data_IF_581431383129
#
_entry.id   IF_581431383129
#
_cell.length_a   1.000
_cell.length_b   1.000
_cell.length_c   1.000
_cell.angle_alpha   90.00
_cell.angle_beta   90.00
_cell.angle_gamma   90.00
#
_symmetry.space_group_name_H-M   'P 1'
#
loop_
_entity.id
_entity.type
_entity.pdbx_description
1 polymer ?
#
# COMPACT_ATOMS: atom_id res chain seq x y z
N UNK A 1 -3.49 19.47 -10.47
CA UNK A 1 -3.37 18.34 -10.18
C UNK A 1 -3.58 18.53 -8.43
N UNK A 2 -2.53 19.48 -7.92
CA UNK A 2 -2.84 19.64 -6.45
C UNK A 2 -4.59 19.92 -6.03
N UNK A 3 -4.88 21.00 -6.62
CA UNK A 3 -6.23 21.22 -6.86
C UNK A 3 -7.51 20.39 -6.70
N UNK A 4 -7.19 19.20 -7.80
CA UNK A 4 -8.22 18.04 -7.96
C UNK A 4 -7.93 17.41 -6.95
N UNK A 5 -6.78 17.03 -6.92
CA UNK A 5 -6.79 16.18 -4.80
C UNK A 5 -7.64 16.66 -4.29
N UNK A 6 -7.19 17.98 -3.72
CA UNK A 6 -7.89 18.49 -2.79
C UNK A 6 -9.49 18.35 -2.77
N UNK A 7 -9.94 18.76 -4.59
CA UNK A 7 -11.83 18.73 -4.07
C UNK A 7 -12.26 17.16 -4.18
N UNK A 8 -11.26 16.03 -4.67
CA UNK A 8 -11.77 14.57 -4.08
C UNK A 8 -11.57 14.10 -2.90
N UNK A 9 -10.43 14.85 -2.26
CA UNK A 9 -10.16 14.82 -0.60
C UNK A 9 -11.95 15.32 0.22
N UNK A 10 -12.33 16.58 -0.18
CA UNK A 10 -13.67 17.03 0.11
C UNK A 10 -14.90 15.91 -0.11
N UNK A 11 -14.83 15.35 -1.46
CA UNK A 11 -15.50 14.33 -1.90
C UNK A 11 -15.49 13.03 -1.17
N UNK A 12 -14.31 12.49 -0.63
CA UNK A 12 -13.92 11.34 -0.23
C UNK A 12 -14.55 11.68 1.92
N UNK A 13 -14.19 12.97 2.37
CA UNK A 13 -14.79 13.37 3.67
C UNK A 13 -16.31 13.09 3.61
N UNK A 14 -17.09 13.96 2.75
CA UNK A 14 -18.39 13.40 2.15
C UNK A 14 -19.00 12.16 2.30
N UNK A 15 -18.55 11.42 1.35
CA UNK A 15 -18.84 9.79 1.93
C UNK A 15 -18.79 9.06 2.96
N UNK A 16 -17.59 9.75 3.59
CA UNK A 16 -17.35 9.38 4.91
C UNK A 16 -18.18 9.45 5.72
N UNK A 17 -18.92 11.02 5.96
CA UNK A 17 -19.42 11.24 6.65
C UNK A 17 -21.25 10.75 6.98
N UNK A 18 -21.40 10.15 5.90
CA UNK A 18 -22.61 9.54 5.42
C UNK A 18 -23.08 8.36 6.17
N UNK A 19 -21.98 7.44 7.02
CA UNK A 19 -21.85 6.36 7.38
C UNK A 19 -21.19 6.47 8.73
N UNK A 20 -19.74 7.65 9.15
CA UNK A 20 -19.16 7.81 9.99
C UNK A 20 -18.24 6.72 9.55
N UNK A 21 -17.14 6.96 10.78
CA UNK A 21 -15.75 6.21 10.83
C UNK A 21 -16.05 4.59 11.17
N UNK A 22 -15.07 3.80 11.12
CA UNK A 22 -15.36 2.38 11.23
C UNK A 22 -14.23 2.59 12.44
N UNK A 23 -14.00 1.45 13.24
CA UNK A 23 -13.60 1.00 14.46
C UNK A 23 -12.68 -0.27 14.67
N UNK A 24 -11.83 -0.87 14.85
CA UNK A 24 -11.12 -1.72 15.27
C UNK A 24 -11.71 -2.85 15.30
N UNK A 25 -12.95 -2.88 15.75
CA UNK A 25 -13.82 -4.22 16.18
C UNK A 25 -14.28 -4.57 14.62
N UNK A 26 -14.82 -3.41 14.04
CA UNK A 26 -15.83 -4.08 12.91
C UNK A 26 -17.11 -3.65 13.07
N UNK A 27 -17.67 -3.71 14.51
CA UNK A 27 -18.95 -3.77 14.73
C UNK A 27 -19.39 -2.46 14.34
N UNK A 28 -20.79 -2.01 15.11
CA UNK A 28 -21.37 -0.93 15.25
C UNK A 28 -21.01 0.09 16.55
N UNK A 29 -20.47 0.90 15.85
CA UNK A 29 -20.02 1.74 17.37
C UNK A 29 -21.05 3.17 17.85
N UNK A 30 -22.58 2.63 17.08
CA UNK A 30 -23.38 3.28 17.55
C UNK A 30 -23.49 3.70 18.99
N UNK A 31 -23.56 2.36 20.17
CA UNK A 31 -23.73 2.33 21.34
C UNK A 31 -22.81 3.26 22.18
N UNK A 32 -21.54 3.76 22.10
CA UNK A 32 -20.19 4.46 22.26
C UNK A 32 -19.58 5.21 21.25
N UNK A 33 -20.14 6.35 20.99
CA UNK A 33 -19.88 7.97 20.41
C UNK A 33 -19.53 8.62 21.81
N UNK A 34 -18.03 9.23 20.81
CA UNK A 34 -17.49 10.58 21.71
C UNK A 34 -17.72 11.46 20.29
N UNK A 35 -17.74 12.56 21.26
CA UNK A 35 -17.47 13.96 20.18
C UNK A 35 -16.06 14.32 19.46
N UNK A 36 -15.95 14.65 18.35
CA UNK A 36 -14.44 14.92 17.79
C UNK A 36 -13.56 15.87 18.56
N UNK A 37 -14.09 16.74 19.10
CA UNK A 37 -13.50 17.28 20.12
C UNK A 37 -14.04 17.22 21.34
N UNK A 38 -13.00 16.85 22.59
CA UNK A 38 -11.15 17.34 22.40
C UNK A 38 -10.48 16.45 21.87
N UNK A 39 -11.16 15.05 21.88
CA UNK A 39 -10.45 13.79 21.85
C UNK A 39 -9.81 13.77 20.70
N UNK A 40 -10.43 13.26 19.48
CA UNK A 40 -9.27 13.26 17.92
C UNK A 40 -8.91 14.46 18.06
N UNK A 41 -8.97 16.34 17.92
CA UNK A 41 -8.48 17.14 18.04
C UNK A 41 -6.81 16.74 18.50
N UNK A 42 -7.04 16.69 19.78
CA UNK A 42 -6.00 16.82 20.43
C UNK A 42 -5.12 15.75 19.96
N UNK A 43 -5.34 14.20 20.15
CA UNK A 43 -5.29 13.36 19.49
C UNK A 43 -4.23 13.59 17.50
N UNK A 44 -5.27 14.62 17.10
CA UNK A 44 -4.40 14.67 15.83
C UNK A 44 -3.38 15.42 16.05
N UNK A 45 -3.53 16.33 16.63
CA UNK A 45 -2.41 17.01 17.09
C UNK A 45 -1.17 16.51 17.35
N UNK A 46 -1.20 15.57 18.09
CA UNK A 46 -0.26 14.82 18.88
C UNK A 46 0.81 14.01 17.42
N UNK A 47 -0.40 13.72 16.47
CA UNK A 47 0.06 12.92 15.17
C UNK A 47 0.76 13.79 14.46
N UNK A 48 0.59 14.88 14.32
CA UNK A 48 0.87 16.35 13.48
C UNK A 48 2.13 16.74 14.02
N UNK A 49 2.25 17.03 15.19
CA UNK A 49 3.21 17.26 16.37
C UNK A 49 4.52 15.87 15.74
N UNK A 50 4.13 14.49 16.08
CA UNK A 50 5.46 13.98 15.73
C UNK A 50 5.63 13.29 14.06
N UNK A 51 4.64 13.86 13.39
CA UNK A 51 4.79 13.76 11.71
C UNK A 51 5.82 14.98 11.23
N UNK A 52 5.44 16.33 11.70
CA UNK A 52 6.07 17.21 11.31
C UNK A 52 7.88 17.46 11.81
N UNK A 53 7.79 16.58 12.96
CA UNK A 53 9.31 16.76 13.38
C UNK A 53 10.37 15.42 13.17
N UNK A 54 9.48 14.62 12.78
CA UNK A 54 10.16 13.41 11.26
C UNK A 54 10.68 14.57 10.24
N UNK A 55 9.78 15.14 9.51
CA UNK A 55 10.09 15.88 8.51
C UNK A 55 10.91 16.77 8.28
N UNK A 56 10.97 17.71 9.49
CA UNK A 56 12.03 18.59 9.50
C UNK A 56 13.56 17.47 9.87
N UNK A 57 13.12 16.76 10.54
CA UNK A 57 14.53 15.85 10.92
C UNK A 57 14.79 15.55 9.66
N UNK A 58 14.13 14.72 8.54
CA UNK A 58 14.92 14.50 7.26
C UNK A 58 15.74 15.48 6.78
N UNK A 59 14.36 16.40 6.42
CA UNK A 59 14.87 18.17 5.58
C UNK A 59 16.17 18.70 6.19
N UNK A 60 16.20 18.62 7.66
CA UNK A 60 17.48 18.99 7.95
C UNK A 60 18.82 18.58 8.64
N UNK A 61 18.22 17.12 8.77
CA UNK A 61 19.81 16.53 8.75
C UNK A 61 20.17 15.82 7.67
N UNK A 62 19.60 14.98 7.19
CA UNK A 62 19.43 14.76 5.71
C UNK A 62 18.42 14.82 4.54
N UNK A 63 18.30 15.64 3.97
CA UNK A 63 17.91 15.91 2.70
C UNK A 63 17.78 15.58 1.94
N UNK A 64 18.74 14.53 1.49
CA UNK A 64 19.13 13.94 0.15
C UNK A 64 18.72 12.36 0.81
N UNK A 65 18.34 12.18 1.81
CA UNK A 65 18.40 10.74 1.83
C UNK A 65 17.76 9.17 1.28
N UNK A 66 16.61 10.55 1.02
CA UNK A 66 15.86 9.56 0.00
C UNK A 66 15.77 9.99 -1.48
N UNK A 67 16.71 10.49 -2.01
CA UNK A 67 16.81 11.15 -3.18
C UNK A 67 18.20 10.42 -4.07
N UNK A 68 18.41 10.43 -5.64
CA UNK A 68 19.09 10.01 -6.41
C UNK A 68 20.10 10.83 -6.55
N UNK A 69 21.08 10.53 -6.00
CA UNK A 69 22.46 11.50 -6.65
C UNK A 69 22.67 11.98 -8.21
N UNK A 70 22.08 10.57 -8.92
CA UNK A 70 21.90 11.25 -10.55
C UNK A 70 21.27 12.71 -11.09
N UNK A 71 20.41 12.55 -10.48
CA UNK A 71 19.34 13.92 -10.38
C UNK A 71 20.13 15.32 -10.12
N UNK A 72 21.24 15.54 -9.47
CA UNK A 72 22.28 16.09 -9.35
C UNK A 72 22.83 17.11 -10.56
N UNK A 73 22.76 15.85 -11.52
CA UNK A 73 23.36 15.65 -12.97
C UNK A 73 22.37 16.59 -14.06
N UNK A 74 22.78 17.70 -14.81
CA UNK A 74 21.78 17.96 -15.67
C UNK A 74 21.23 16.83 -17.12
N UNK A 75 20.58 16.20 -17.39
CA UNK A 75 19.55 15.75 -18.02
C UNK A 75 20.30 15.92 -19.39
N UNK A 76 21.08 14.52 -19.67
CA UNK A 76 21.81 14.12 -20.96
C UNK A 76 20.74 13.37 -22.02
N UNK A 77 20.27 13.52 -23.24
CA UNK A 77 19.69 12.38 -23.77
C UNK A 77 20.38 11.37 -24.54
N UNK A 78 21.47 11.08 -24.35
CA UNK A 78 22.27 10.46 -25.23
C UNK A 78 23.17 10.33 -24.21
N UNK A 79 23.19 10.15 -23.25
CA UNK A 79 23.43 9.36 -21.92
C UNK A 79 22.79 8.71 -20.70
N UNK A 80 22.57 7.27 -21.32
CA UNK A 80 21.93 6.75 -19.94
C UNK A 80 22.29 6.23 -18.66
N UNK A 81 22.02 7.01 -17.49
CA UNK A 81 22.60 6.25 -15.99
C UNK A 81 23.30 5.02 -15.81
N UNK A 82 23.64 4.37 -15.07
CA UNK A 82 24.15 3.11 -15.24
C UNK A 82 23.13 1.95 -14.53
N UNK A 83 22.32 2.74 -13.25
CA UNK A 83 20.97 2.21 -13.13
C UNK A 83 19.71 2.92 -12.66
N UNK A 84 18.74 3.20 -13.86
CA UNK A 84 17.65 4.10 -13.81
C UNK A 84 17.06 3.39 -13.28
N UNK A 85 16.20 4.06 -12.09
CA UNK A 85 15.18 3.53 -11.35
C UNK A 85 13.92 4.99 -11.20
N UNK A 86 12.70 4.93 -10.45
CA UNK A 86 11.70 5.48 -9.92
C UNK A 86 12.00 6.14 -8.57
N UNK A 87 11.66 7.04 -8.13
CA UNK A 87 11.60 7.41 -6.59
C UNK A 87 11.67 5.95 -5.97
N UNK A 88 11.93 6.30 -4.60
CA UNK A 88 11.14 4.75 -3.75
C UNK A 88 10.10 4.03 -3.21
N UNK A 89 8.95 5.33 -3.40
CA UNK A 89 7.27 5.20 -3.04
C UNK A 89 6.81 4.23 -4.46
N UNK A 90 7.49 4.32 -6.04
CA UNK A 90 6.74 3.44 -6.65
C UNK A 90 8.12 2.23 -7.29
N UNK A 91 9.03 1.94 -6.14
CA UNK A 91 9.78 0.81 -6.43
C UNK A 91 9.32 -0.55 -6.77
N UNK A 92 8.17 -0.80 -6.20
CA UNK A 92 7.31 -2.08 -5.72
C UNK A 92 6.55 -2.33 -6.93
N UNK A 93 5.92 -1.16 -7.75
CA UNK A 93 5.27 -1.10 -9.00
C UNK A 93 6.14 -1.18 -10.49
N UNK A 94 7.36 -0.90 -10.13
CA UNK A 94 8.57 -0.75 -11.01
C UNK A 94 9.23 -2.18 -10.80
N UNK A 95 9.38 -2.89 -9.66
CA UNK A 95 9.81 -4.18 -9.47
C UNK A 95 8.60 -5.59 -10.43
N UNK A 96 7.20 -5.31 -10.02
CA UNK A 96 6.00 -6.04 -10.94
C UNK A 96 6.19 -5.26 -12.35
N UNK A 97 6.33 -4.65 -13.07
CA UNK A 97 7.26 -4.24 -14.46
C UNK A 97 7.88 -4.85 -14.78
N UNK A 98 8.87 -5.31 -14.11
CA UNK A 98 10.05 -6.11 -14.85
C UNK A 98 10.30 -7.34 -14.28
N UNK A 99 8.92 -8.27 -13.47
CA UNK A 99 8.89 -9.35 -13.77
C UNK A 99 8.65 -9.75 -14.65
N UNK A 100 7.84 -9.06 -15.35
CA UNK A 100 6.94 -9.99 -16.54
C UNK A 100 8.05 -10.09 -17.76
N UNK A 101 8.59 -10.56 -18.55
CA UNK A 101 9.22 -10.43 -19.96
C UNK A 101 8.87 -10.69 -21.01
N UNK A 102 8.20 -9.57 -21.03
CA UNK A 102 6.66 -8.84 -22.05
C UNK A 102 6.52 -7.76 -22.15
N UNK A 103 7.04 -6.33 -22.78
CA UNK A 103 6.70 -5.16 -22.50
C UNK A 103 5.00 -4.71 -22.29
N UNK A 104 4.09 -5.13 -23.27
CA UNK A 104 2.65 -5.37 -22.80
C UNK A 104 2.22 -5.85 -21.72
N UNK A 105 2.64 -6.69 -21.47
CA UNK A 105 1.69 -7.37 -20.19
C UNK A 105 2.78 -6.79 -18.94
N UNK A 106 4.11 -6.06 -18.40
CA UNK A 106 4.69 -5.66 -17.66
C UNK A 106 3.97 -4.33 -17.71
N UNK A 107 3.27 -3.72 -18.44
CA UNK A 107 2.84 -2.12 -18.50
C UNK A 107 1.62 -2.66 -17.65
N UNK A 108 0.66 -4.02 -18.01
CA UNK A 108 -0.40 -4.33 -17.86
C UNK A 108 -0.55 -4.34 -16.19
N UNK A 109 0.60 -5.21 -15.64
CA UNK A 109 0.82 -5.75 -14.40
C UNK A 109 1.08 -4.45 -13.79
N UNK A 110 1.71 -3.32 -14.09
CA UNK A 110 1.91 -2.29 -13.35
C UNK A 110 0.52 -1.28 -12.95
N UNK A 111 -0.14 -1.33 -14.02
CA UNK A 111 -1.44 -0.96 -13.90
C UNK A 111 -2.33 -1.48 -13.04
N UNK A 112 -2.56 -3.17 -13.34
CA UNK A 112 -2.79 -4.13 -12.54
C UNK A 112 -2.34 -3.95 -10.97
N UNK A 113 -1.42 -3.32 -10.61
CA UNK A 113 -1.28 -3.65 -9.36
C UNK A 113 -1.39 -2.34 -8.51
N UNK A 114 -2.41 -1.29 -9.25
CA UNK A 114 -2.68 -0.68 -8.54
C UNK A 114 -4.17 -0.47 -8.54
N UNK A 115 -4.83 -0.89 -9.55
CA UNK A 115 -6.04 -1.11 -9.85
C UNK A 115 -6.80 -2.46 -9.46
N UNK A 116 -5.85 -3.29 -8.65
CA UNK A 116 -6.50 -4.41 -7.96
C UNK A 116 -7.29 -4.06 -6.69
N UNK A 117 -6.73 -2.93 -6.05
CA UNK A 117 -7.28 -2.11 -5.29
C UNK A 117 -8.51 -2.32 -4.88
N UNK A 118 -9.41 -1.64 -6.82
CA UNK A 118 -10.58 -1.86 -6.98
C UNK A 118 -11.45 -3.33 -6.68
N UNK A 119 -10.69 -4.31 -6.26
CA UNK A 119 -11.20 -5.49 -6.34
C UNK A 119 -11.38 -5.84 -5.03
N UNK A 120 -10.87 -5.63 -3.79
CA UNK A 120 -10.65 -5.43 -2.60
C UNK A 120 -11.83 -5.63 -1.94
N UNK A 121 -12.98 -4.53 -1.93
CA UNK A 121 -14.58 -4.70 -1.72
C UNK A 121 -15.06 -5.99 -2.41
N UNK A 122 -14.87 -6.21 -3.52
CA UNK A 122 -15.79 -7.56 -4.28
C UNK A 122 -15.42 -8.63 -4.09
N UNK A 123 -14.66 -9.30 -3.53
CA UNK A 123 -13.52 -10.02 -3.10
C UNK A 123 -13.51 -10.00 -1.76
N UNK A 124 -14.68 -9.67 -0.91
CA UNK A 124 -14.44 -9.76 0.99
C UNK A 124 -15.64 -10.66 0.99
N UNK A 125 -15.01 -12.30 1.35
CA UNK A 125 -16.02 -13.48 1.48
C UNK A 125 -16.17 -13.52 2.95
N UNK A 126 -15.46 -12.74 4.04
CA UNK A 126 -15.95 -13.13 5.32
C UNK A 126 -16.81 -12.45 5.93
N UNK A 127 -17.56 -13.07 6.85
CA UNK A 127 -18.76 -12.34 7.65
C UNK A 127 -18.33 -11.52 8.72
N UNK A 128 -17.31 -11.14 9.27
CA UNK A 128 -17.21 -10.50 9.68
C UNK A 128 -16.21 -9.22 8.91
N UNK A 129 -16.18 -8.05 9.47
CA UNK A 129 -15.90 -6.88 8.25
C UNK A 129 -14.24 -6.53 9.06
N UNK A 130 -13.49 -6.63 9.97
CA UNK A 130 -12.64 -6.38 10.34
C UNK A 130 -11.83 -7.71 10.50
N UNK A 131 -10.23 -7.46 10.45
CA UNK A 131 -9.01 -8.63 10.46
C UNK A 131 -8.99 -8.80 11.54
N UNK A 132 -9.47 -7.59 12.90
CA UNK A 132 -9.36 -8.03 14.60
C UNK A 132 -9.23 -9.56 14.87
N UNK A 133 -10.44 -10.37 14.60
CA UNK A 133 -10.72 -11.46 14.88
C UNK A 133 -10.38 -12.71 13.81
N UNK A 134 -9.87 -12.53 12.79
CA UNK A 134 -8.97 -13.19 11.85
C UNK A 134 -7.67 -13.61 11.66
N UNK A 135 -7.01 -14.62 12.57
CA UNK A 135 -5.87 -14.59 12.74
C UNK A 135 -5.05 -15.45 11.34
N UNK A 136 -5.92 -16.15 10.72
CA UNK A 136 -5.50 -16.68 9.06
C UNK A 136 -5.04 -14.86 8.53
N UNK A 137 -6.40 -14.36 8.15
CA UNK A 137 -6.06 -12.72 7.15
C UNK A 137 -5.09 -11.84 7.78
N UNK A 138 -5.17 -12.33 9.24
CA UNK A 138 -3.98 -11.19 9.81
C UNK A 138 -2.48 -11.93 9.32
N UNK A 139 -2.34 -12.99 9.17
CA UNK A 139 -1.07 -13.55 8.66
C UNK A 139 -1.02 -13.23 7.48
N UNK A 140 -1.70 -13.11 6.31
CA UNK A 140 -1.96 -12.89 5.47
C UNK A 140 -1.81 -11.19 4.88
N UNK A 141 -2.27 -10.72 5.91
CA UNK A 141 -2.07 -9.43 5.81
C UNK A 141 -0.55 -8.82 6.15
N UNK A 142 0.68 -9.48 6.90
CA UNK A 142 1.35 -8.85 7.05
C UNK A 142 2.30 -9.58 6.26
N UNK A 143 2.04 -10.82 5.64
CA UNK A 143 2.83 -11.34 4.47
C UNK A 143 2.91 -10.64 3.35
N UNK A 144 1.63 -10.15 3.30
CA UNK A 144 1.52 -9.03 1.77
C UNK A 144 2.49 -7.61 2.53
N UNK A 145 2.43 -7.18 3.55
CA UNK A 145 3.15 -6.04 3.71
C UNK A 145 4.71 -6.47 3.71
N UNK A 146 5.06 -7.29 4.20
CA UNK A 146 6.61 -8.13 4.03
C UNK A 146 6.94 -7.94 2.27
N UNK A 147 5.66 -8.50 1.79
CA UNK A 147 5.87 -8.72 0.03
C UNK A 147 5.95 -7.54 -0.74
N UNK A 148 4.98 -6.53 -0.59
CA UNK A 148 5.42 -5.07 -0.39
C UNK A 148 6.96 -4.33 -0.38
N UNK A 149 7.43 -4.63 1.14
CA UNK A 149 9.00 -4.16 1.62
C UNK A 149 9.70 -4.94 0.18
N UNK A 150 9.72 -6.17 0.11
CA UNK A 150 10.65 -6.98 -0.64
C UNK A 150 10.40 -6.63 -2.05
N UNK A 151 8.85 -6.27 -2.93
CA UNK A 151 9.07 -5.27 -4.16
C UNK A 151 10.07 -3.90 -3.80
N UNK A 152 9.73 -3.48 -3.28
CA UNK A 152 10.55 -2.01 -2.98
C UNK A 152 11.61 -2.32 -3.17
N UNK A 153 12.57 -3.57 -2.32
CA UNK A 153 13.93 -3.55 -1.96
C UNK A 153 14.67 -4.19 -3.54
N UNK A 154 13.77 -5.13 -4.07
CA UNK A 154 14.17 -5.60 -5.54
C UNK A 154 13.53 -4.65 -6.64
N UNK A 155 12.68 -3.44 -6.43
CA UNK A 155 12.54 -2.53 -6.95
C UNK A 155 14.32 -1.79 -7.39
N UNK A 156 15.19 -1.82 -6.52
CA UNK A 156 16.43 -1.15 -6.37
C UNK A 156 17.43 -1.34 -6.54
N UNK A 157 17.09 -3.19 -7.11
CA UNK A 157 18.28 -3.88 -7.54
C UNK A 157 18.50 -4.10 -8.82
N UNK A 158 19.01 -4.58 -9.17
CA UNK A 158 19.76 -4.51 -10.98
C UNK A 158 19.39 -5.73 -11.39
N UNK A 159 18.70 -6.30 -12.53
CA UNK A 159 17.98 -6.78 -13.30
C UNK A 159 19.33 -8.22 -13.64
N UNK A 160 19.76 -8.71 -12.30
CA UNK A 160 20.77 -10.04 -12.22
C UNK A 160 19.90 -11.16 -11.47
N UNK A 161 20.79 -12.05 -11.37
CA UNK A 161 20.18 -13.72 -10.91
C UNK A 161 21.01 -13.29 -9.40
N UNK A 162 19.81 -13.47 -7.93
CA UNK A 162 19.11 -14.21 -8.04
C UNK A 162 17.54 -13.23 -7.75
N UNK A 163 18.04 -12.03 -8.38
CA UNK A 163 16.72 -10.45 -7.74
C UNK A 163 15.45 -10.93 -9.42
N UNK A 164 16.18 -11.26 -10.59
CA UNK A 164 15.01 -11.88 -11.48
C UNK A 164 14.08 -12.60 -10.78
N UNK A 165 14.69 -13.72 -9.75
CA UNK A 165 13.73 -14.88 -9.37
C UNK A 165 13.09 -14.36 -8.92
N UNK A 166 13.25 -13.70 -7.31
CA UNK A 166 12.94 -12.95 -6.46
C UNK A 166 11.71 -12.58 -6.67
N UNK A 167 12.01 -11.30 -7.65
CA UNK A 167 11.27 -10.30 -8.43
C UNK A 167 9.51 -10.92 -9.09
N UNK A 168 9.99 -11.96 -9.69
CA UNK A 168 8.73 -13.35 -10.05
C UNK A 168 8.06 -13.58 -9.09
N UNK A 169 8.85 -14.49 -8.09
CA UNK A 169 7.92 -14.50 -7.17
C UNK A 169 7.49 -14.09 -6.09
N UNK A 170 7.80 -12.73 -5.77
CA UNK A 170 7.19 -12.02 -4.67
C UNK A 170 5.75 -11.13 -6.10
N UNK A 171 6.16 -10.83 -6.67
CA UNK A 171 5.29 -10.24 -8.26
C UNK A 171 3.68 -11.21 -8.17
N UNK A 172 3.81 -12.43 -8.30
CA UNK A 172 3.18 -13.46 -8.41
C UNK A 172 2.48 -13.83 -6.92
N UNK A 173 3.51 -13.81 -5.81
CA UNK A 173 2.83 -13.98 -4.68
C UNK A 173 1.91 -12.35 -4.10
N UNK A 174 2.21 -11.34 -4.72
CA UNK A 174 0.84 -9.99 -4.23
C UNK A 174 -0.29 -10.07 -4.75
N UNK A 175 -0.22 -11.07 -6.33
CA UNK A 175 -1.90 -10.64 -6.66
C UNK A 175 -2.15 -12.20 -6.47
N UNK A 176 -1.74 -13.14 -6.12
CA UNK A 176 -1.95 -14.71 -5.53
C UNK A 176 -2.79 -13.45 -3.97
N UNK A 177 -2.20 -13.27 -3.20
CA UNK A 177 -2.49 -12.42 -1.80
C UNK A 177 -4.10 -11.92 -1.94
N UNK A 178 -4.02 -10.64 -3.04
CA UNK A 178 -5.57 -10.03 -3.29
C UNK A 178 -6.32 -11.32 -3.60
N UNK A 179 -5.97 -12.42 -5.10
CA UNK A 179 -7.08 -12.28 -5.76
C UNK A 179 -7.74 -13.90 -5.33
N UNK A 180 -7.14 -14.12 -4.37
CA UNK A 180 -6.97 -15.49 -4.53
C UNK A 180 -7.17 -16.36 -2.71
N UNK A 181 -6.03 -15.95 -1.78
CA UNK A 181 -5.62 -16.01 -0.62
C UNK A 181 -6.32 -15.78 0.12
N UNK A 182 -6.58 -13.80 0.32
CA UNK A 182 -7.14 -13.36 1.39
C UNK A 182 -9.26 -14.23 1.19
N UNK A 183 -9.06 -14.11 -0.42
CA UNK A 183 -10.69 -14.65 -0.08
C UNK A 183 -10.99 -15.85 0.04
N UNK A 184 -10.09 -16.76 -0.05
CA UNK A 184 -10.21 -18.49 0.22
C UNK A 184 -9.98 -18.23 1.97
N UNK A 185 -9.11 -17.55 2.26
CA UNK A 185 -9.09 -17.27 4.28
C UNK A 185 -10.29 -16.70 4.84
N UNK A 186 -10.68 -15.91 3.98
CA UNK A 186 -12.27 -15.39 4.66
C UNK A 186 -13.33 -16.28 4.68
N UNK A 187 -13.44 -17.24 3.60
CA UNK A 187 -14.30 -18.44 3.51
C UNK A 187 -14.08 -19.42 4.76
N UNK A 188 -12.69 -20.10 4.46
CA UNK A 188 -12.05 -21.09 5.46
C UNK A 188 -12.52 -20.53 6.96
N UNK A 189 -12.19 -19.30 7.29
CA UNK A 189 -12.51 -18.37 8.85
C UNK A 189 -14.46 -18.60 9.04
N UNK A 190 -15.15 -18.55 8.42
CA UNK A 190 -16.28 -18.74 8.21
C UNK A 190 -16.63 -19.74 8.56
N UNK A 191 -16.02 -21.02 7.69
CA UNK A 191 -16.33 -21.88 8.20
C UNK A 191 -15.70 -22.78 9.50
N UNK A 192 -14.86 -22.37 9.74
CA UNK A 192 -14.31 -22.62 11.50
C UNK A 192 -14.92 -22.25 12.30
N UNK A 193 -15.80 -21.18 12.23
CA UNK A 193 -16.68 -20.60 12.92
C UNK A 193 -18.16 -20.98 13.26
N UNK A 194 -18.61 -22.17 11.77
CA UNK A 194 -19.50 -22.28 11.89
C UNK A 194 -20.60 -20.98 11.44
N UNK A 195 -20.09 -20.02 10.79
CA UNK A 195 -21.07 -18.78 10.19
C UNK A 195 -21.54 -19.15 8.41
N UNK A 196 -21.37 -20.54 8.22
CA UNK A 196 -21.77 -20.39 6.74
C UNK A 196 -21.71 -22.16 6.64
#
# INVERSE_FOLDING_TARGET
LPFILAAVTLLHLFFLHETGSNNPTGLTSAGDKIPFHPYFTYKDLLGFAILLSLLAALAMFSPNLLGDPDNFTPANPLVTPPHIKPEWYFLFAYAILRSIPNKLGGVLALLAAILVLFTVPILHTSKQRGMTFRPISQFLFWTLVADVIILTWIGGMPVEDPFIVIGQIASALYFLLFLVLMPLAGWLENKALKLA
#
